data_IF_556252102095
#
_entry.id   IF_556252102095
#
_cell.length_a   1.000
_cell.length_b   1.000
_cell.length_c   1.000
_cell.angle_alpha   90.00
_cell.angle_beta   90.00
_cell.angle_gamma   90.00
#
_symmetry.space_group_name_H-M   'P 1'
#
loop_
_entity.id
_entity.type
_entity.pdbx_description
1 polymer ?
#
# COMPACT_ATOMS: atom_id res chain seq x y z
N UNK A 1 -25.69 -6.74 37.77
CA UNK A 1 -24.98 -7.49 36.84
C UNK A 1 -25.25 -6.55 35.43
N UNK A 2 -25.86 -4.96 35.20
CA UNK A 2 -26.00 -4.22 34.06
C UNK A 2 -24.92 -3.61 33.98
N UNK A 3 -24.61 -2.87 34.61
CA UNK A 3 -23.09 -2.10 34.54
C UNK A 3 -21.64 -2.43 34.12
N UNK A 4 -21.35 -3.77 33.65
CA UNK A 4 -20.27 -4.09 32.90
C UNK A 4 -20.66 -4.48 31.69
N UNK A 5 -21.92 -4.39 31.08
CA UNK A 5 -22.08 -4.96 29.71
C UNK A 5 -22.14 -3.44 28.89
N UNK A 6 -22.75 -2.31 29.96
CA UNK A 6 -22.57 -0.57 29.10
C UNK A 6 -21.62 -0.40 29.01
N UNK A 7 -20.25 -0.92 30.08
CA UNK A 7 -19.06 -0.24 29.79
C UNK A 7 -18.46 -0.57 28.54
N UNK A 8 -18.53 -2.00 28.67
CA UNK A 8 -18.24 -2.34 26.99
C UNK A 8 -19.11 -2.07 25.80
N UNK A 9 -20.17 -1.84 25.98
CA UNK A 9 -20.76 -1.29 24.67
C UNK A 9 -20.17 0.53 24.41
N UNK A 10 -19.66 0.83 25.35
CA UNK A 10 -18.53 1.91 25.47
C UNK A 10 -17.51 2.05 24.66
N UNK A 11 -16.68 0.90 25.32
CA UNK A 11 -15.37 0.99 24.91
C UNK A 11 -15.05 0.06 23.20
N UNK A 12 -16.22 -0.73 23.15
CA UNK A 12 -16.52 -1.54 21.71
C UNK A 12 -16.79 -0.10 20.76
N UNK A 13 -17.65 0.78 21.27
CA UNK A 13 -18.43 2.10 20.16
C UNK A 13 -17.02 3.03 19.77
N UNK A 14 -16.42 2.88 20.93
CA UNK A 14 -14.86 4.31 20.93
C UNK A 14 -13.89 3.31 20.06
N UNK A 15 -14.10 1.91 20.04
CA UNK A 15 -13.19 1.15 19.09
C UNK A 15 -13.13 1.43 17.74
N UNK A 16 -14.67 1.33 17.50
CA UNK A 16 -15.30 1.58 15.98
C UNK A 16 -15.29 2.44 15.47
N UNK A 17 -15.14 3.70 16.18
CA UNK A 17 -14.99 5.26 16.17
C UNK A 17 -13.21 5.34 15.96
N UNK A 18 -12.14 4.73 16.39
CA UNK A 18 -10.81 4.99 16.15
C UNK A 18 -10.85 4.13 15.29
N UNK A 19 -11.20 2.87 14.64
CA UNK A 19 -10.67 2.23 13.55
C UNK A 19 -11.56 2.85 12.34
N UNK A 20 -12.60 3.39 12.11
CA UNK A 20 -13.09 4.18 10.83
C UNK A 20 -12.41 5.20 10.86
N UNK A 21 -11.49 6.08 11.64
CA UNK A 21 -10.62 7.21 11.86
C UNK A 21 -9.31 6.45 11.39
N UNK A 22 -8.85 5.57 11.29
CA UNK A 22 -7.55 5.18 10.88
C UNK A 22 -8.04 4.54 9.61
N UNK A 23 -8.90 4.13 9.01
CA UNK A 23 -9.45 3.02 7.61
C UNK A 23 -9.73 4.73 6.73
N UNK A 24 -10.18 5.65 7.30
CA UNK A 24 -10.71 6.83 6.57
C UNK A 24 -9.46 7.57 5.38
N UNK A 25 -7.98 7.43 5.63
CA UNK A 25 -7.13 7.87 4.55
C UNK A 25 -7.30 7.20 3.75
N UNK A 26 -6.92 5.86 3.84
CA UNK A 26 -7.05 4.49 2.54
C UNK A 26 -8.32 4.82 2.01
N UNK A 27 -9.62 4.91 2.41
CA UNK A 27 -10.28 5.15 1.49
C UNK A 27 -10.72 6.14 0.50
N UNK A 28 -10.10 7.43 1.21
CA UNK A 28 -10.43 8.69 0.47
C UNK A 28 -9.00 8.65 -0.29
N UNK A 29 -7.94 8.33 -0.41
CA UNK A 29 -6.93 7.72 -1.32
C UNK A 29 -7.38 6.94 -2.54
N UNK A 30 -8.17 5.62 -1.96
CA UNK A 30 -8.61 4.99 -3.31
C UNK A 30 -9.69 5.67 -3.90
N UNK A 31 -10.51 6.60 -3.75
CA UNK A 31 -11.55 7.22 -3.86
C UNK A 31 -10.97 8.76 -4.67
N UNK A 32 -10.10 8.64 -4.77
CA UNK A 32 -9.35 9.78 -5.68
C UNK A 32 -9.12 9.57 -7.06
N UNK A 33 -9.75 10.69 -7.55
CA UNK A 33 -9.84 10.42 -9.19
C UNK A 33 -8.63 10.83 -9.63
N UNK A 34 -7.51 10.37 -10.62
CA UNK A 34 -6.25 10.30 -11.26
C UNK A 34 -5.60 11.59 -11.22
N UNK A 35 -6.53 12.44 -12.04
CA UNK A 35 -6.63 13.66 -12.23
C UNK A 35 -6.28 14.51 -10.84
N UNK A 36 -6.62 14.09 -9.76
CA UNK A 36 -6.67 14.80 -8.53
C UNK A 36 -5.24 14.38 -7.94
N UNK A 37 -4.76 12.90 -8.21
CA UNK A 37 -3.35 12.80 -7.57
C UNK A 37 -2.28 13.19 -8.03
N UNK A 38 -2.75 13.50 -9.64
CA UNK A 38 -1.76 14.49 -10.59
C UNK A 38 -1.53 15.78 -9.85
N UNK A 39 -2.71 16.21 -9.82
CA UNK A 39 -2.72 17.99 -9.20
C UNK A 39 -1.98 17.74 -7.93
N UNK A 40 -2.82 17.12 -6.93
CA UNK A 40 -2.20 17.24 -5.83
C UNK A 40 -1.10 15.83 -5.22
N UNK A 41 0.08 15.99 -5.32
CA UNK A 41 1.27 15.07 -5.34
C UNK A 41 1.37 14.87 -3.56
N UNK A 42 1.49 16.16 -2.91
CA UNK A 42 1.73 16.29 -1.76
C UNK A 42 1.05 16.05 -0.85
N UNK A 43 -0.57 15.65 -1.07
CA UNK A 43 -1.65 15.55 -0.50
C UNK A 43 -1.67 13.85 -0.58
N UNK A 44 -1.80 13.26 -2.04
CA UNK A 44 -1.20 11.66 -2.28
C UNK A 44 -0.06 10.84 -1.49
N UNK A 45 0.79 11.50 -1.56
CA UNK A 45 1.98 11.22 -0.32
C UNK A 45 1.34 11.31 1.40
N UNK A 46 0.76 12.21 1.76
CA UNK A 46 0.64 12.45 2.87
C UNK A 46 -0.80 11.44 3.33
N UNK A 47 -1.53 10.55 2.53
CA UNK A 47 -2.57 9.70 2.75
C UNK A 47 -2.04 8.16 2.37
N UNK A 48 -0.93 8.75 1.97
CA UNK A 48 0.02 6.83 1.40
C UNK A 48 0.61 6.71 2.75
N UNK A 49 1.31 7.72 3.17
CA UNK A 49 2.06 7.92 4.64
C UNK A 49 1.05 6.98 5.82
N UNK A 50 0.37 8.07 6.06
CA UNK A 50 -1.25 7.65 6.73
C UNK A 50 -2.19 6.42 6.45
N UNK A 51 -1.95 6.12 5.79
CA UNK A 51 -3.05 4.80 4.91
C UNK A 51 -2.17 3.38 5.16
N UNK A 52 -3.54 2.55 4.97
CA UNK A 52 -2.71 1.56 4.70
C UNK A 52 -1.73 0.70 3.74
N UNK A 53 -0.41 0.61 3.91
CA UNK A 53 0.34 0.67 2.66
C UNK A 53 -0.08 -1.41 1.63
N UNK A 54 -0.70 -0.51 0.65
CA UNK A 54 -1.26 -2.05 -0.05
C UNK A 54 0.04 -2.68 -1.08
N UNK A 55 -0.20 -3.69 -0.77
CA UNK A 55 1.23 -4.73 -1.57
C UNK A 55 0.72 -4.61 -3.24
N UNK A 56 1.77 -5.00 -3.92
CA UNK A 56 1.44 -4.73 -5.40
C UNK A 56 0.39 -5.64 -6.12
N UNK A 57 0.19 -6.65 -5.54
CA UNK A 57 -1.06 -7.24 -5.93
C UNK A 57 -2.75 -6.40 -5.59
N UNK A 58 -2.85 -5.73 -4.63
CA UNK A 58 -3.88 -4.80 -4.34
C UNK A 58 -3.61 -3.24 -5.22
N UNK A 59 -2.66 -3.02 -5.08
CA UNK A 59 -2.23 -1.26 -5.44
C UNK A 59 -2.38 -1.31 -7.06
N UNK A 60 -1.90 -2.59 -7.82
CA UNK A 60 -1.65 -2.84 -9.71
C UNK A 60 -0.40 -2.40 -9.84
N UNK A 61 0.71 -2.74 -10.20
CA UNK A 61 1.86 -2.57 -11.01
C UNK A 61 2.45 -3.93 -11.44
N UNK A 62 3.67 -3.38 -11.60
CA UNK A 62 4.33 -4.22 -12.80
C UNK A 62 5.86 -4.76 -11.50
N UNK A 63 5.77 -5.80 -11.32
CA UNK A 63 7.19 -6.04 -10.96
C UNK A 63 8.22 -6.71 -11.79
N UNK A 64 8.96 -5.90 -12.40
CA UNK A 64 9.55 -6.72 -13.38
C UNK A 64 10.56 -7.60 -12.59
N UNK A 65 11.74 -8.58 -12.62
CA UNK A 65 12.38 -9.51 -12.44
C UNK A 65 13.75 -9.28 -13.53
N UNK A 66 14.81 -9.20 -14.14
CA UNK A 66 15.46 -8.63 -14.75
C UNK A 66 16.89 -10.04 -14.31
N UNK A 67 16.74 -11.08 -14.82
CA UNK A 67 17.69 -12.18 -14.65
C UNK A 67 18.22 -11.81 -15.63
N UNK A 68 19.74 -11.34 -15.53
CA UNK A 68 20.52 -11.83 -17.07
C UNK A 68 21.42 -13.05 -17.31
N UNK A 69 20.64 -13.40 -18.88
CA UNK A 69 21.35 -14.66 -19.19
C UNK A 69 22.91 -15.16 -19.24
N UNK A 70 23.11 -15.42 -18.22
CA UNK A 70 24.10 -15.97 -17.61
C UNK A 70 24.47 -17.36 -18.64
N UNK A 71 24.27 -17.89 -19.39
CA UNK A 71 24.96 -18.68 -20.26
C UNK A 71 25.87 -18.01 -21.73
N UNK A 72 24.01 -16.38 -21.95
CA UNK A 72 24.99 -15.70 -23.34
C UNK A 72 26.22 -15.36 -22.94
N UNK A 73 25.92 -14.87 -21.01
CA UNK A 73 27.40 -13.95 -20.94
C UNK A 73 28.82 -14.65 -21.28
N UNK A 74 28.89 -15.95 -20.30
CA UNK A 74 29.64 -17.07 -20.21
C UNK A 74 30.28 -17.59 -22.06
N UNK A 75 29.18 -18.05 -22.64
CA UNK A 75 29.37 -18.15 -23.89
C UNK A 75 30.34 -16.79 -24.93
N UNK A 76 29.82 -15.83 -24.44
CA UNK A 76 30.54 -14.08 -25.55
C UNK A 76 31.94 -13.91 -24.57
N UNK A 77 31.84 -14.18 -23.25
CA UNK A 77 33.07 -13.60 -22.53
C UNK A 77 34.51 -15.05 -23.14
N UNK A 78 33.99 -16.06 -23.29
CA UNK A 78 34.39 -17.46 -24.07
C UNK A 78 35.01 -16.72 -25.39
N UNK A 79 34.08 -16.48 -25.95
CA UNK A 79 34.25 -16.05 -27.67
C UNK A 79 35.27 -15.00 -27.46
N UNK A 80 35.44 -13.95 -26.57
CA UNK A 80 36.17 -12.46 -26.52
C UNK A 80 37.60 -12.93 -26.21
N UNK A 81 38.21 -14.54 -25.70
CA UNK A 81 39.47 -14.73 -25.34
C UNK A 81 40.49 -15.35 -26.26
N UNK A 82 39.49 -15.01 -27.12
CA UNK A 82 40.48 -15.40 -28.92
C UNK A 82 40.80 -14.56 -29.60
#
# INVERSE_FOLDING_TARGET
MRGAQFWRLIITGALLIVSLYFLYPTLRLSIMSDEDKIQRPELVDQLNEKGIKLGLDLQGGMHLLMEPDMVAMLSNNAAKRD
#
